data_IF_326677652257
#
_entry.id   IF_326677652257
#
_cell.length_a   1.000
_cell.length_b   1.000
_cell.length_c   1.000
_cell.angle_alpha   90.00
_cell.angle_beta   90.00
_cell.angle_gamma   90.00
#
_symmetry.space_group_name_H-M   'P 1'
#
loop_
_entity.id
_entity.type
_entity.pdbx_description
1 polymer ?
#
# COMPACT_ATOMS: atom_id res chain seq x y z
N UNK A 1 -10.09 -8.76 2.63
CA UNK A 1 -9.13 -7.92 1.34
C UNK A 1 -9.52 -6.37 1.90
N UNK A 2 -8.55 -5.64 1.74
CA UNK A 2 -8.10 -3.92 1.36
C UNK A 2 -8.22 -3.23 0.49
N UNK A 3 -9.06 -2.09 0.20
CA UNK A 3 -9.38 -0.84 -0.79
C UNK A 3 -7.89 -0.51 -1.56
N UNK A 4 -8.13 -0.88 -2.79
CA UNK A 4 -6.86 -0.18 -3.78
C UNK A 4 -7.20 0.26 -4.51
N UNK A 5 -7.02 1.18 -5.60
CA UNK A 5 -6.93 1.71 -7.12
C UNK A 5 -7.31 0.59 -7.75
N UNK A 6 -8.31 0.33 -8.73
CA UNK A 6 -8.63 -0.24 -9.54
C UNK A 6 -7.49 -1.13 -10.46
N UNK A 7 -7.47 -2.10 -10.46
CA UNK A 7 -6.62 -2.87 -11.15
C UNK A 7 -5.00 -2.71 -11.00
N UNK A 8 -5.01 -1.54 -9.89
CA UNK A 8 -3.33 -1.21 -9.35
C UNK A 8 -3.04 0.45 -10.43
N UNK A 9 -3.92 0.70 -11.46
CA UNK A 9 -4.49 1.68 -12.12
C UNK A 9 -4.12 3.24 -10.76
N UNK A 10 -3.21 3.70 -10.49
CA UNK A 10 -3.51 4.71 -9.61
C UNK A 10 -2.62 5.27 -8.85
N UNK A 11 -2.64 6.42 -8.25
CA UNK A 11 -2.01 7.16 -6.93
C UNK A 11 -2.69 7.37 -5.75
N UNK A 12 -3.96 6.92 -6.03
CA UNK A 12 -4.54 8.09 -4.43
C UNK A 12 -5.74 7.29 -3.90
N UNK A 13 -5.99 5.84 -3.98
CA UNK A 13 -6.99 4.79 -4.01
C UNK A 13 -8.52 5.62 -3.81
N UNK A 14 -8.99 6.24 -4.74
CA UNK A 14 -10.53 6.52 -4.83
C UNK A 14 -11.27 5.75 -5.95
N UNK A 15 -11.40 4.43 -5.74
CA UNK A 15 -12.04 3.36 -5.65
C UNK A 15 -13.57 3.64 -6.29
N UNK A 16 -14.03 3.35 -7.97
CA UNK A 16 -15.25 3.86 -7.97
C UNK A 16 -16.54 2.80 -7.53
N UNK A 17 -15.84 1.56 -7.01
CA UNK A 17 -16.85 0.53 -7.06
C UNK A 17 -17.17 0.62 -5.23
N UNK A 18 -15.95 0.71 -4.10
CA UNK A 18 -15.75 0.41 -3.01
C UNK A 18 -15.38 2.01 -2.16
N UNK A 19 -15.66 3.06 -3.20
CA UNK A 19 -15.03 4.59 -2.24
C UNK A 19 -13.78 4.51 -2.01
N UNK A 20 -13.53 6.14 -1.68
CA UNK A 20 -12.19 6.63 -1.49
C UNK A 20 -11.71 6.04 -0.35
N UNK A 21 -10.16 5.62 0.00
CA UNK A 21 -9.65 5.31 0.73
C UNK A 21 -8.87 6.90 1.85
N UNK A 22 -9.30 7.00 2.85
CA UNK A 22 -9.11 8.49 3.45
C UNK A 22 -7.76 8.27 3.99
N UNK A 23 -6.21 9.45 4.30
CA UNK A 23 -5.23 9.27 5.24
C UNK A 23 -5.93 9.10 7.16
N UNK A 24 -6.02 8.44 7.12
CA UNK A 24 -6.11 8.16 8.86
C UNK A 24 -5.59 9.53 10.12
N UNK A 25 -4.22 9.55 9.28
CA UNK A 25 -3.70 11.08 9.98
C UNK A 25 -4.31 12.64 9.66
N UNK A 26 -5.53 12.44 8.41
CA UNK A 26 -6.08 13.49 7.91
C UNK A 26 -7.27 13.07 6.89
N UNK A 27 -8.25 12.89 7.32
CA UNK A 27 -9.22 12.48 6.41
C UNK A 27 -9.78 13.29 5.50
N UNK A 28 -9.60 14.44 5.12
CA UNK A 28 -9.59 15.72 4.43
C UNK A 28 -8.88 15.19 3.34
N UNK A 29 -7.95 14.08 3.29
CA UNK A 29 -6.69 13.37 2.22
C UNK A 29 -6.96 12.20 1.78
N UNK A 30 -6.08 11.94 0.74
CA UNK A 30 -6.07 10.46 0.20
C UNK A 30 -4.67 9.90 0.82
N UNK A 31 -5.27 8.79 1.25
CA UNK A 31 -4.40 7.73 1.77
C UNK A 31 -3.16 7.96 1.02
N UNK A 32 -3.36 7.85 -0.58
CA UNK A 32 -2.03 7.21 -1.44
C UNK A 32 -2.35 6.20 -2.22
N UNK A 33 -2.15 5.18 -2.84
CA UNK A 33 -2.32 4.12 -3.91
C UNK A 33 -0.90 3.70 -4.59
N UNK A 34 -1.73 2.76 -5.38
CA UNK A 34 -2.63 1.97 -5.41
C UNK A 34 -2.74 1.46 -4.17
N UNK A 35 -1.98 0.93 -3.33
CA UNK A 35 -2.69 0.00 -1.89
C UNK A 35 -2.71 0.99 -0.58
N UNK A 36 -3.40 2.00 -0.90
CA UNK A 36 -4.17 2.98 0.02
C UNK A 36 -5.37 2.27 1.23
N UNK A 37 -5.82 1.25 0.98
CA UNK A 37 -6.18 0.74 1.93
C UNK A 37 -5.61 -0.06 2.81
N UNK A 38 -4.32 -0.71 2.33
CA UNK A 38 -3.18 -1.47 3.16
C UNK A 38 -2.97 -0.11 4.08
N UNK A 39 -2.11 0.41 3.40
CA UNK A 39 -1.30 1.83 4.12
C UNK A 39 -2.14 2.38 5.38
N UNK A 40 -3.67 3.12 4.76
CA UNK A 40 -4.46 3.21 6.27
C UNK A 40 -4.96 2.34 6.96
N UNK A 41 -5.14 0.92 6.70
CA UNK A 41 -5.07 -0.16 7.72
C UNK A 41 -4.19 0.18 9.05
N UNK A 42 -2.85 -0.11 8.55
CA UNK A 42 -1.75 -0.42 9.18
C UNK A 42 -1.35 1.08 10.01
N UNK A 43 -1.48 2.41 9.55
CA UNK A 43 -1.56 3.68 10.22
C UNK A 43 -2.46 4.14 10.95
N UNK A 44 -3.63 3.54 10.72
CA UNK A 44 -4.98 3.54 11.84
C UNK A 44 -4.52 2.67 12.69
N UNK A 45 -3.80 1.53 12.94
CA UNK A 45 -3.30 0.67 14.30
C UNK A 45 -4.39 -0.48 14.13
N UNK A 46 -5.16 -0.72 13.00
CA UNK A 46 -5.83 -1.80 13.01
C UNK A 46 -5.57 -3.54 12.34
N UNK A 47 -3.64 -3.10 12.24
CA UNK A 47 -3.12 -4.13 11.82
C UNK A 47 -1.64 -3.97 11.68
N UNK A 48 -0.90 -4.84 12.28
CA UNK A 48 0.41 -4.29 12.32
C UNK A 48 1.36 -4.67 11.17
N UNK A 49 1.13 -5.47 10.12
CA UNK A 49 1.20 -5.17 8.53
C UNK A 49 0.65 -5.92 7.78
N UNK A 50 1.28 -5.52 6.53
CA UNK A 50 0.21 -5.64 5.22
C UNK A 50 0.91 -6.03 4.39
N UNK A 51 -0.18 -6.39 3.31
CA UNK A 51 0.87 -7.03 1.74
C UNK A 51 0.47 -6.22 0.94
N UNK A 52 1.22 -5.63 -0.67
CA UNK A 52 0.21 -5.30 -1.25
C UNK A 52 1.13 -5.46 -2.75
N UNK A 53 1.03 -4.45 -3.72
CA UNK A 53 1.85 -4.35 -4.63
C UNK A 53 2.42 -3.11 -5.14
N UNK A 54 4.16 -3.77 -5.69
CA UNK A 54 4.66 -2.22 -6.23
C UNK A 54 5.33 -2.10 -7.30
N UNK A 55 4.78 -1.55 -8.27
CA UNK A 55 4.81 -0.90 -10.13
C UNK A 55 5.59 0.15 -9.77
N UNK A 56 4.69 1.42 -9.83
CA UNK A 56 5.43 2.19 -9.95
C UNK A 56 5.04 3.08 -8.50
N UNK A 57 5.06 2.77 -7.18
CA UNK A 57 5.21 3.66 -6.28
C UNK A 57 4.47 3.16 -5.20
N UNK A 58 3.24 2.13 -5.75
CA UNK A 58 1.79 1.68 -4.81
C UNK A 58 1.87 1.39 -3.42
N UNK A 59 3.07 0.80 -3.16
CA UNK A 59 3.85 1.25 -1.23
C UNK A 59 4.41 1.74 -1.23
N UNK A 60 5.36 2.66 -2.00
CA UNK A 60 5.87 3.74 -1.42
C UNK A 60 5.25 4.84 -0.98
N UNK A 61 4.43 5.53 -2.10
CA UNK A 61 3.76 6.78 -1.92
C UNK A 61 2.56 6.51 -1.04
N UNK A 62 1.92 5.65 -0.90
CA UNK A 62 0.50 5.40 0.71
C UNK A 62 1.72 5.38 1.98
N UNK A 63 2.74 4.65 2.25
CA UNK A 63 3.60 4.86 2.71
C UNK A 63 4.01 6.56 3.92
N UNK A 64 4.45 6.59 2.35
CA UNK A 64 5.08 8.08 2.56
C UNK A 64 3.83 8.93 3.07
N UNK A 65 3.06 8.92 2.67
CA UNK A 65 1.58 10.07 2.83
C UNK A 65 0.52 9.49 3.88
N UNK A 66 0.79 7.96 4.65
CA UNK A 66 0.18 7.76 5.81
C UNK A 66 1.48 7.85 7.30
N UNK A 67 2.28 8.49 6.87
CA UNK A 67 3.49 7.92 7.71
C UNK A 67 4.05 6.56 8.58
N UNK A 68 4.07 5.74 7.78
CA UNK A 68 4.21 4.54 8.09
C UNK A 68 5.34 3.75 7.08
N UNK A 69 6.60 2.47 7.32
CA UNK A 69 7.46 1.86 6.91
C UNK A 69 6.90 1.31 5.43
N UNK A 70 7.44 1.34 4.16
CA UNK A 70 7.11 0.47 2.66
C UNK A 70 8.44 0.17 2.38
N UNK A 71 8.06 -1.45 2.23
CA UNK A 71 9.63 -2.00 1.84
C UNK A 71 9.61 -2.83 0.71
N UNK A 72 10.08 -1.97 -0.55
CA UNK A 72 10.05 -2.54 -2.04
C UNK A 72 11.50 -3.14 -2.09
N UNK A 73 11.28 -4.75 -2.40
CA UNK A 73 12.66 -5.57 -2.26
C UNK A 73 12.72 -5.47 -3.70
N UNK A 74 14.07 -5.73 -4.09
CA UNK A 74 14.71 -5.90 -5.07
C UNK A 74 13.71 -7.07 -6.09
N UNK A 75 13.81 -6.77 -7.33
CA UNK A 75 12.66 -7.31 -8.50
C UNK A 75 12.93 -8.79 -8.35
N UNK A 76 12.15 -9.86 -8.40
CA UNK A 76 12.15 -11.44 -8.73
C UNK A 76 12.34 -12.17 -6.72
N UNK A 77 13.21 -10.47 -5.97
CA UNK A 77 12.96 -11.33 -4.63
C UNK A 77 12.00 -12.39 -3.86
N UNK A 78 10.73 -11.61 -4.09
CA UNK A 78 9.69 -12.52 -4.04
C UNK A 78 8.75 -12.86 -4.85
N UNK A 79 8.22 -14.20 -4.51
CA UNK A 79 7.67 -14.82 -5.58
C UNK A 79 6.03 -13.94 -6.16
N UNK A 80 5.71 -14.09 -6.97
CA UNK A 80 4.19 -13.18 -7.56
C UNK A 80 3.29 -14.18 -7.62
N UNK A 81 3.42 -15.71 -7.63
CA UNK A 81 2.58 -16.23 -7.74
C UNK A 81 1.14 -16.01 -6.79
N UNK A 82 -0.06 -16.47 -7.74
CA UNK A 82 -0.88 -15.99 -6.98
C UNK A 82 -1.10 -14.38 -7.38
N UNK A 83 -0.43 -13.84 -7.52
CA UNK A 83 -0.91 -12.30 -8.29
C UNK A 83 -1.71 -11.59 -9.25
N UNK A 84 -2.54 -10.81 -9.39
CA UNK A 84 -3.07 -10.32 -10.63
C UNK A 84 -2.02 -9.47 -10.78
N UNK A 85 -1.21 -9.75 -12.22
CA UNK A 85 0.01 -8.60 -12.89
C UNK A 85 -0.61 -7.71 -12.77
N UNK A 86 -0.21 -6.53 -13.10
CA UNK A 86 -1.03 -5.18 -13.85
C UNK A 86 0.58 -4.74 -14.59
N UNK A 87 1.97 -4.63 -14.06
CA UNK A 87 2.84 -4.83 -15.09
C UNK A 87 4.20 -5.64 -14.80
N UNK A 88 3.67 -6.66 -15.85
CA UNK A 88 4.89 -8.45 -15.08
C UNK A 88 5.82 -8.25 -15.28
N UNK A 89 7.08 -7.15 -15.89
CA UNK A 89 8.19 -6.86 -15.78
C UNK A 89 8.41 -6.07 -14.45
N UNK A 90 7.96 -5.06 -13.88
CA UNK A 90 7.92 -4.72 -12.78
C UNK A 90 7.55 -4.47 -11.61
N UNK A 91 6.31 -5.57 -11.84
CA UNK A 91 5.75 -5.82 -10.31
C UNK A 91 6.45 -6.34 -9.39
N UNK A 92 6.62 -5.97 -7.89
CA UNK A 92 6.74 -6.57 -6.83
C UNK A 92 6.08 -6.80 -5.77
N UNK A 93 6.18 -8.06 -5.10
CA UNK A 93 5.04 -8.12 -3.88
C UNK A 93 5.98 -7.84 -2.56
N UNK A 94 5.56 -6.33 -2.27
CA UNK A 94 6.23 -5.39 -0.93
C UNK A 94 5.52 -5.71 0.29
N UNK A 95 5.69 -5.17 1.00
CA UNK A 95 4.93 -4.60 2.51
C UNK A 95 5.19 -3.65 3.30
N UNK A 96 3.99 -3.41 4.26
CA UNK A 96 3.72 -1.98 5.04
C UNK A 96 4.12 -2.28 6.56
N UNK A 97 4.60 -1.56 7.11
CA UNK A 97 4.61 -1.77 8.95
C UNK A 97 4.44 -0.39 9.30
N UNK A 98 3.86 -0.60 10.46
CA UNK A 98 3.95 0.45 11.58
C UNK A 98 4.97 1.39 12.06
N UNK A 99 5.35 2.36 12.31
CA UNK A 99 6.67 2.80 12.21
C UNK A 99 6.92 3.36 13.88
N UNK A 100 5.99 3.76 15.18
CA UNK A 100 6.42 3.48 16.09
C UNK A 100 6.68 2.28 16.82
N UNK A 101 6.20 1.23 16.37
CA UNK A 101 6.67 -0.35 17.00
C UNK A 101 7.83 -0.54 16.46
N UNK A 102 8.82 -0.53 15.18
CA UNK A 102 9.71 -0.42 14.57
C UNK A 102 10.99 -0.25 14.94
N UNK A 103 11.10 1.02 15.56
CA UNK A 103 12.02 1.52 16.76
C UNK A 103 12.19 1.15 17.89
N UNK A 104 11.02 0.46 18.58
CA UNK A 104 10.95 0.22 19.56
C UNK A 104 11.07 -1.36 19.98
N UNK A 105 11.93 -2.15 18.92
CA UNK A 105 12.21 -3.77 18.94
C UNK A 105 13.73 -3.39 18.38
#
# INVERSE_FOLDING_TARGET
MLNMDAYAYGFTTENSHYGATHNPRDLSRVAGGSSGGSAAAVAAGLVHFSLGTDTNGSIRVPASLCGIFGLKPTFGRLSRSGTHPFVASLDHMPMLRELVRYLST
#
